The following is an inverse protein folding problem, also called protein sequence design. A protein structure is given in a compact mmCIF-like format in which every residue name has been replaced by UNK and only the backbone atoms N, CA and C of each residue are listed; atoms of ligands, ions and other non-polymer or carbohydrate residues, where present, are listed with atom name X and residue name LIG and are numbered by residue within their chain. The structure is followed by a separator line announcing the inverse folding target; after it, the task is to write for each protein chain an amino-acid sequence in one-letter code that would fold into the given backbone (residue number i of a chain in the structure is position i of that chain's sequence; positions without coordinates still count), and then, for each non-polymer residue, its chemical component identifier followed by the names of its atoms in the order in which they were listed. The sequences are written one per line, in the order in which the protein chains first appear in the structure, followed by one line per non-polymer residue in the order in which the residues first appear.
data_IF_600421912611
#
_entry.id   IF_600421912611
#
_cell.length_a   1.000
_cell.length_b   1.000
_cell.length_c   1.000
_cell.angle_alpha   90.00
_cell.angle_beta   90.00
_cell.angle_gamma   90.00
#
_symmetry.space_group_name_H-M   'P 1'
#
loop_
_entity.id
_entity.type
_entity.pdbx_description
1 polymer ?
#
# COMPACT_ATOMS: atom_id res chain seq x y z
N UNK A 1 1.52 9.75 14.21
CA UNK A 1 1.92 10.19 15.29
C UNK A 1 1.75 10.07 16.28
N UNK A 2 2.20 8.78 17.41
CA UNK A 2 1.55 8.48 18.40
C UNK A 2 1.82 9.38 19.56
N UNK A 3 3.05 10.21 19.81
CA UNK A 3 3.55 10.98 20.55
C UNK A 3 2.95 12.35 20.33
N UNK A 4 2.59 12.67 19.17
CA UNK A 4 1.98 13.84 18.72
C UNK A 4 0.56 13.84 19.62
N UNK A 5 -0.15 12.71 19.42
CA UNK A 5 -1.39 12.33 19.81
C UNK A 5 -1.77 11.93 21.04
N UNK A 6 -0.67 11.76 22.18
CA UNK A 6 -0.64 11.54 23.12
C UNK A 6 -0.82 12.88 24.05
N UNK A 7 0.44 13.98 23.11
CA UNK A 7 0.87 15.31 23.76
C UNK A 7 -0.88 16.31 23.59
N UNK A 8 -1.23 15.51 22.03
CA UNK A 8 -2.91 16.52 21.67
C UNK A 8 -4.09 16.11 22.62
N UNK A 9 -3.96 14.79 23.37
CA UNK A 9 -5.39 14.16 23.94
C UNK A 9 -4.67 14.44 25.68
N UNK A 10 -3.47 14.73 26.00
CA UNK A 10 -3.35 15.02 27.52
C UNK A 10 -3.51 16.88 27.31
N UNK A 11 -3.56 17.27 26.17
CA UNK A 11 -3.54 19.13 26.04
C UNK A 11 -5.45 19.21 26.12
N UNK A 12 -6.10 17.96 25.46
CA UNK A 12 -7.80 18.13 25.60
C UNK A 12 -8.11 17.46 27.13
N UNK A 13 -7.17 17.29 27.70
CA UNK A 13 -7.60 16.62 29.08
C UNK A 13 -8.84 15.89 29.59
N UNK A 14 -8.88 14.83 28.94
CA UNK A 14 -9.31 13.48 28.57
C UNK A 14 -8.93 12.78 29.32
N UNK A 15 -8.56 12.64 30.62
CA UNK A 15 -8.16 11.76 31.88
C UNK A 15 -9.13 11.78 32.66
N UNK A 16 -10.06 10.36 31.75
CA UNK A 16 -10.80 9.77 32.68
C UNK A 16 -10.47 9.67 33.91
N UNK A 17 -11.14 9.62 35.09
CA UNK A 17 -10.75 9.48 36.17
C UNK A 17 -11.43 8.71 36.67
N UNK A 18 -12.54 8.05 36.00
CA UNK A 18 -13.66 6.68 35.78
C UNK A 18 -12.79 5.32 34.83
N UNK A 19 -12.91 4.52 35.77
CA UNK A 19 -12.41 2.97 34.94
C UNK A 19 -14.14 2.24 34.07
N UNK A 20 -14.71 3.12 33.65
CA UNK A 20 -15.88 2.41 32.80
C UNK A 20 -15.55 2.32 31.29
N UNK A 21 -16.01 0.79 31.28
CA UNK A 21 -15.96 0.66 30.08
C UNK A 21 -16.84 1.43 28.64
N UNK A 22 -17.83 2.12 29.50
CA UNK A 22 -18.48 3.04 28.40
C UNK A 22 -17.23 4.28 27.73
N UNK A 23 -16.65 4.82 28.76
CA UNK A 23 -15.61 6.23 28.63
C UNK A 23 -14.80 5.35 27.87
N UNK A 24 -14.50 4.33 27.53
CA UNK A 24 -13.81 4.25 26.75
C UNK A 24 -14.15 3.41 25.03
N UNK A 25 -15.03 3.44 25.12
CA UNK A 25 -15.82 3.20 24.25
C UNK A 25 -16.00 4.75 23.13
N UNK A 26 -16.54 5.41 24.27
CA UNK A 26 -17.05 7.09 23.86
C UNK A 26 -15.80 7.89 23.39
N UNK A 27 -14.65 7.09 23.61
CA UNK A 27 -13.19 7.59 23.56
C UNK A 27 -12.30 7.00 22.21
N UNK A 28 -12.86 5.61 21.92
CA UNK A 28 -13.00 5.37 20.34
C UNK A 28 -13.22 5.97 19.06
N UNK A 29 -14.65 6.52 19.41
CA UNK A 29 -15.55 6.50 18.61
C UNK A 29 -15.26 8.36 18.10
N UNK A 30 -14.18 8.80 18.86
CA UNK A 30 -13.74 10.48 19.09
C UNK A 30 -12.18 10.67 18.31
N UNK A 31 -12.38 9.27 17.78
CA UNK A 31 -11.14 8.93 17.02
C UNK A 31 -9.65 8.92 17.31
N UNK A 32 -9.29 8.65 18.76
CA UNK A 32 -8.35 8.26 19.41
C UNK A 32 -7.69 6.58 18.79
N UNK A 33 -6.42 6.72 18.99
CA UNK A 33 -6.12 5.38 18.44
C UNK A 33 -5.97 4.48 19.64
N UNK A 34 -6.12 4.99 20.79
CA UNK A 34 -6.05 4.57 22.18
C UNK A 34 -5.81 4.88 23.55
N UNK A 35 -6.56 4.69 24.70
CA UNK A 35 -6.52 5.38 25.79
C UNK A 35 -6.15 5.20 26.57
N UNK A 36 -5.21 5.50 27.58
CA UNK A 36 -4.00 5.35 28.82
C UNK A 36 -5.10 6.11 29.84
N UNK A 37 -5.30 5.77 31.20
CA UNK A 37 -5.94 6.06 32.28
C UNK A 37 -4.84 6.49 33.43
N UNK A 38 -5.15 7.47 34.48
CA UNK A 38 -4.40 7.93 34.60
C UNK A 38 -4.94 7.47 36.58
N UNK A 39 -4.02 7.14 37.38
CA UNK A 39 -1.87 7.01 36.90
C UNK A 39 -1.70 5.91 36.00
N UNK A 40 -1.16 6.52 35.02
CA UNK A 40 -0.37 5.58 34.61
C UNK A 40 0.94 4.88 34.41
N UNK A 41 1.12 3.86 33.95
CA UNK A 41 2.31 3.27 34.61
C UNK A 41 3.10 3.03 33.44
N UNK A 42 4.38 3.46 33.64
CA UNK A 42 5.26 3.79 32.24
C UNK A 42 5.64 2.30 31.42
N UNK A 43 5.83 1.35 32.41
CA UNK A 43 5.27 -0.20 31.50
C UNK A 43 4.33 -0.33 30.64
N UNK A 44 3.11 0.00 31.32
CA UNK A 44 1.99 -0.08 30.26
C UNK A 44 2.00 1.12 28.98
N UNK A 45 2.90 2.11 29.35
CA UNK A 45 2.39 2.66 28.33
C UNK A 45 4.10 2.15 27.05
N UNK A 46 4.86 2.00 27.67
CA UNK A 46 6.21 0.75 26.82
C UNK A 46 5.28 -0.36 26.08
N UNK A 47 4.79 -1.04 26.52
CA UNK A 47 4.00 -2.36 26.05
C UNK A 47 2.69 -1.88 24.89
N UNK A 48 1.76 -0.57 25.21
CA UNK A 48 1.28 -0.16 23.90
C UNK A 48 2.21 0.67 22.90
N UNK A 49 3.27 0.66 23.55
CA UNK A 49 3.97 1.22 22.37
C UNK A 49 4.50 0.62 21.28
N UNK A 50 5.17 -0.65 21.94
CA UNK A 50 6.02 -1.72 21.42
C UNK A 50 5.32 -2.54 20.94
N UNK A 51 3.38 -2.57 21.03
CA UNK A 51 2.51 -3.28 20.26
C UNK A 51 1.94 -2.41 18.76
N UNK A 52 2.16 -1.11 19.29
CA UNK A 52 1.62 -0.33 18.05
C UNK A 52 2.42 -0.62 17.16
N UNK A 53 4.19 -0.83 17.26
CA UNK A 53 5.28 -0.70 15.92
C UNK A 53 5.02 -2.07 15.41
N UNK A 54 4.97 -3.21 16.28
CA UNK A 54 4.73 -4.80 16.05
C UNK A 54 3.61 -5.11 15.09
N UNK A 55 2.19 -3.89 15.58
CA UNK A 55 0.79 -4.32 14.65
C UNK A 55 1.44 -3.01 12.97
N UNK A 56 2.28 -2.40 13.29
CA UNK A 56 2.82 -1.70 11.40
C UNK A 56 3.98 -2.60 11.43
N UNK A 57 4.53 -3.03 11.64
CA UNK A 57 5.54 -4.05 11.50
C UNK A 57 4.49 -5.41 10.32
N UNK A 58 3.94 -6.03 10.89
CA UNK A 58 2.91 -7.03 10.34
C UNK A 58 2.15 -6.51 9.42
N UNK A 59 1.47 -5.19 9.59
CA UNK A 59 0.89 -4.85 8.25
C UNK A 59 2.36 -4.15 7.31
N UNK A 60 3.17 -3.98 7.62
CA UNK A 60 4.13 -3.66 6.28
C UNK A 60 4.69 -5.35 5.64
N UNK A 61 4.58 -6.18 6.52
CA UNK A 61 5.10 -7.36 5.90
C UNK A 61 4.23 -8.57 5.20
N UNK A 62 2.38 -8.28 5.88
CA UNK A 62 1.78 -8.71 5.37
C UNK A 62 0.79 -7.74 4.01
N UNK A 63 1.55 -6.95 3.59
CA UNK A 63 1.37 -6.07 2.23
C UNK A 63 2.23 -6.05 1.66
N UNK A 64 3.58 -6.85 1.46
CA UNK A 64 4.46 -6.72 0.91
C UNK A 64 4.56 -7.59 -0.28
N UNK A 65 4.75 -7.30 -1.58
CA UNK A 65 4.41 -8.29 -2.81
C UNK A 65 5.90 -8.23 -3.39
N UNK A 66 6.79 -9.45 -3.24
CA UNK A 66 8.40 -9.22 -4.40
C UNK A 66 7.70 -10.27 -5.37
N UNK A 67 8.89 -9.75 -6.33
CA UNK A 67 8.95 -10.34 -7.84
C UNK A 67 10.17 -10.09 -8.35
N UNK A 68 10.95 -11.16 -8.53
CA UNK A 68 12.35 -10.45 -8.66
C UNK A 68 12.74 -9.86 -7.94
N UNK A 69 13.57 -8.42 -8.48
CA UNK A 69 14.31 -7.23 -8.06
C UNK A 69 13.22 -6.42 -7.45
N UNK A 70 12.06 -6.94 -7.80
CA UNK A 70 10.85 -5.93 -7.34
C UNK A 70 9.99 -5.90 -6.27
N UNK A 71 10.28 -5.21 -4.98
CA UNK A 71 9.31 -5.21 -3.94
C UNK A 71 8.60 -3.99 -3.74
N UNK A 72 6.98 -4.20 -3.75
CA UNK A 72 6.24 -3.70 -3.31
C UNK A 72 5.80 -3.52 -1.85
N UNK A 73 5.50 -2.13 -1.32
CA UNK A 73 5.14 -2.52 0.26
C UNK A 73 3.75 -1.45 -0.11
N UNK A 74 2.83 -2.71 0.17
CA UNK A 74 1.67 -1.82 -0.02
C UNK A 74 1.24 -0.33 0.94
N UNK A 75 1.35 -1.07 2.50
CA UNK A 75 1.34 -0.08 3.64
C UNK A 75 2.22 1.68 3.59
N UNK A 76 2.72 1.52 2.73
CA UNK A 76 3.27 2.67 2.61
C UNK A 76 3.40 3.36 1.30
N UNK A 77 2.79 2.78 0.12
CA UNK A 77 2.75 2.66 -1.13
C UNK A 77 4.01 3.00 -1.95
N UNK A 78 4.96 2.48 -1.52
CA UNK A 78 6.09 2.56 -2.00
C UNK A 78 6.85 1.37 -3.15
N UNK A 79 7.61 1.46 -4.04
CA UNK A 79 8.10 0.41 -4.51
C UNK A 79 9.84 0.58 -4.99
N UNK A 80 9.79 -0.82 -4.62
CA UNK A 80 11.81 -0.39 -5.03
C UNK A 80 12.02 -1.63 -5.85
N UNK A 81 13.19 -0.75 -6.57
CA UNK A 81 13.82 -2.31 -7.31
C UNK A 81 15.56 -2.03 -6.50
N UNK A 82 16.04 -2.95 -6.91
CA UNK A 82 17.02 -3.64 -6.42
C UNK A 82 17.73 -2.78 -5.14
N UNK A 83 16.88 -2.18 -3.68
CA UNK A 83 16.99 -1.99 -2.66
C UNK A 83 16.83 -0.21 -3.06
N UNK A 84 16.25 0.03 -4.55
CA UNK A 84 16.24 1.91 -4.35
C UNK A 84 14.91 2.32 -4.65
N UNK A 85 14.23 2.85 -4.13
CA UNK A 85 13.08 3.45 -3.66
C UNK A 85 12.78 4.35 -5.41
N UNK A 86 11.57 4.01 -6.34
CA UNK A 86 11.36 4.21 -7.88
C UNK A 86 9.94 5.13 -7.74
N UNK A 87 10.05 6.19 -8.12
CA UNK A 87 8.80 7.19 -8.36
C UNK A 87 7.73 6.44 -9.18
N UNK A 88 6.64 5.80 -9.13
CA UNK A 88 5.37 6.24 -9.98
C UNK A 88 4.37 6.98 -9.67
N UNK A 89 3.93 7.34 -10.45
CA UNK A 89 2.71 7.80 -11.28
C UNK A 89 1.25 7.39 -10.76
N UNK A 90 0.31 7.73 -10.25
CA UNK A 90 -0.96 7.06 -9.48
C UNK A 90 -1.11 6.02 -10.86
N UNK A 91 -1.33 5.70 -12.01
CA UNK A 91 -1.40 5.25 -13.12
C UNK A 91 -0.64 3.99 -12.93
N UNK A 92 0.72 4.53 -13.29
CA UNK A 92 1.79 3.04 -13.30
C UNK A 92 1.48 2.30 -11.57
N UNK A 93 1.97 2.93 -10.73
CA UNK A 93 1.62 2.56 -9.45
C UNK A 93 0.32 1.08 -9.90
N UNK A 94 -1.29 1.45 -10.02
CA UNK A 94 -2.05 0.88 -9.92
C UNK A 94 -1.84 -0.04 -10.98
N UNK A 95 -1.37 0.21 -12.01
CA UNK A 95 -1.18 -0.81 -13.14
C UNK A 95 0.40 -1.95 -12.53
N UNK A 96 0.79 -1.33 -11.96
CA UNK A 96 2.02 -2.52 -11.16
C UNK A 96 1.19 -3.23 -10.33
N UNK A 97 0.72 -2.90 -9.39
CA UNK A 97 -0.29 -3.36 -8.19
C UNK A 97 -1.07 -4.96 -9.13
N UNK A 98 -1.63 -4.40 -10.21
CA UNK A 98 -2.89 -4.93 -10.65
C UNK A 98 -2.38 -5.96 -10.98
N UNK A 99 -0.85 -6.32 -11.96
CA UNK A 99 -0.30 -7.04 -12.69
C UNK A 99 0.24 -8.23 -11.37
N UNK A 100 0.91 -7.98 -10.20
CA UNK A 100 1.65 -8.07 -9.16
C UNK A 100 0.50 -9.04 -8.48
N UNK A 101 -1.25 -8.47 -8.63
CA UNK A 101 -2.25 -9.31 -8.07
C UNK A 101 -2.59 -10.31 -9.13
N UNK A 102 -2.10 -10.18 -9.95
CA UNK A 102 -2.50 -11.43 -11.15
C UNK A 102 -1.32 -11.97 -11.69
N UNK A 103 -0.44 -12.80 -10.83
CA UNK A 103 0.78 -13.44 -11.80
C UNK A 103 0.96 -14.25 -12.64
N UNK A 104 1.08 -14.33 -13.78
CA UNK A 104 0.93 -15.44 -14.83
C UNK A 104 -0.40 -15.20 -15.58
N UNK A 105 -1.01 -14.64 -15.13
CA UNK A 105 -2.32 -14.59 -16.50
C UNK A 105 -2.22 -13.44 -17.54
N UNK A 106 -3.01 -13.87 -18.06
CA UNK A 106 -3.15 -12.73 -18.64
C UNK A 106 -4.31 -11.90 -18.57
N UNK A 107 -4.02 -10.75 -18.61
CA UNK A 107 -4.43 -9.51 -18.79
C UNK A 107 -5.28 -8.95 -20.44
N UNK A 108 -6.62 -9.17 -20.54
CA UNK A 108 -6.56 -8.33 -21.68
C UNK A 108 -6.80 -6.46 -21.33
N UNK A 109 -6.44 -5.99 -22.57
CA UNK A 109 -6.82 -4.64 -22.62
C UNK A 109 -7.57 -4.02 -22.01
N UNK A 110 -9.18 -4.39 -22.01
CA UNK A 110 -10.29 -3.89 -21.19
C UNK A 110 -10.25 -4.30 -19.51
N UNK A 111 -9.69 -5.45 -19.43
CA UNK A 111 -9.20 -5.77 -18.19
C UNK A 111 -8.33 -4.24 -17.51
N UNK A 112 -7.21 -4.18 -18.38
CA UNK A 112 -6.98 -2.98 -17.39
C UNK A 112 -7.26 -2.11 -17.35
N UNK A 113 -8.35 -1.58 -18.69
CA UNK A 113 -9.30 -0.35 -18.32
C UNK A 113 -10.45 -0.61 -17.53
N UNK A 114 -10.84 -1.06 -17.49
CA UNK A 114 -11.16 -1.56 -16.17
C UNK A 114 -10.58 -1.28 -15.00
N UNK A 115 -10.02 -1.71 -14.51
CA UNK A 115 -9.51 -1.69 -13.33
C UNK A 115 -8.31 -0.81 -13.25
N UNK A 116 -7.71 -0.24 -13.76
CA UNK A 116 -6.62 0.73 -13.28
C UNK A 116 -6.94 2.02 -14.38
N UNK A 117 -7.86 2.40 -14.37
CA UNK A 117 -8.41 3.58 -15.00
C UNK A 117 -9.75 3.95 -14.42
N UNK A 118 -9.99 4.93 -14.10
CA UNK A 118 -11.67 5.34 -13.20
C UNK A 118 -11.89 5.81 -14.63
N UNK A 119 -13.04 4.81 -15.23
CA UNK A 119 -14.19 4.95 -16.11
C UNK A 119 -14.94 6.34 -16.25
N UNK A 120 -15.01 7.40 -15.21
CA UNK A 120 -15.74 8.21 -15.10
C UNK A 120 -15.26 9.54 -15.29
N UNK A 121 -15.55 9.81 -16.46
CA UNK A 121 -15.17 10.86 -17.76
C UNK A 121 -13.95 11.15 -18.48
N UNK A 122 -12.65 10.70 -18.23
CA UNK A 122 -12.16 10.10 -19.71
C UNK A 122 -12.31 9.54 -20.83
N UNK A 123 -12.12 9.44 -22.23
CA UNK A 123 -12.28 8.49 -23.10
C UNK A 123 -10.81 7.85 -23.33
N UNK A 124 -10.39 6.92 -22.04
CA UNK A 124 -9.02 6.11 -22.37
C UNK A 124 -8.94 5.10 -22.98
N UNK A 125 -8.35 5.26 -24.46
CA UNK A 125 -8.45 4.73 -25.66
C UNK A 125 -7.02 3.08 -25.38
N UNK A 126 -7.44 2.43 -25.88
CA UNK A 126 -6.50 1.33 -25.78
C UNK A 126 -4.79 1.34 -26.42
N UNK A 127 -4.94 2.72 -26.77
CA UNK A 127 -3.10 3.55 -27.17
C UNK A 127 -2.57 3.83 -25.68
N UNK A 128 -3.72 4.05 -24.63
CA UNK A 128 -2.63 5.06 -23.48
C UNK A 128 -2.70 3.37 -22.73
N UNK A 129 -3.21 2.27 -22.60
CA UNK A 129 -2.45 1.27 -22.27
C UNK A 129 -1.17 1.07 -22.58
N UNK A 130 -1.32 1.15 -23.74
CA UNK A 130 0.26 0.79 -24.87
C UNK A 130 1.56 1.47 -24.13
N UNK A 131 1.10 3.11 -24.34
CA UNK A 131 2.09 4.20 -23.43
C UNK A 131 2.42 3.67 -22.46
N UNK A 132 1.01 3.87 -21.39
CA UNK A 132 1.54 3.83 -19.37
C UNK A 132 2.02 2.73 -19.30
N UNK A 133 1.92 1.30 -20.71
CA UNK A 133 2.98 0.01 -20.53
C UNK A 133 4.66 0.30 -20.27
N UNK A 134 4.50 1.17 -21.80
CA UNK A 134 6.09 1.47 -22.18
C UNK A 134 6.34 2.40 -21.12
N UNK A 135 6.32 3.31 -20.31
CA UNK A 135 6.50 4.39 -19.34
C UNK A 135 6.89 3.13 -17.98
N UNK A 136 5.68 2.18 -17.56
CA UNK A 136 6.34 1.28 -16.57
C UNK A 136 7.62 0.87 -16.59
N UNK A 137 7.53 0.11 -18.08
CA UNK A 137 8.54 -1.04 -18.52
C UNK A 137 10.00 0.19 -18.16
N UNK A 138 10.18 1.05 -18.80
CA UNK A 138 11.39 2.22 -19.17
C UNK A 138 11.56 2.41 -17.12
N UNK A 139 10.84 2.46 -16.29
CA UNK A 139 11.11 2.30 -14.60
C UNK A 139 11.51 0.69 -14.18
N UNK A 140 10.85 -0.04 -14.40
CA UNK A 140 10.86 -1.14 -13.90
C UNK A 140 11.52 -2.57 -14.53
N UNK A 141 12.06 -2.30 -15.80
CA UNK A 141 13.03 -3.11 -16.81
C UNK A 141 14.33 -2.99 -16.61
N UNK A 142 15.26 -3.35 -16.52
CA UNK A 142 16.49 -3.36 -17.15
C UNK A 142 16.75 -2.81 -18.48
N UNK A 143 16.01 -3.84 -19.61
CA UNK A 143 15.58 -3.50 -20.88
C UNK A 143 14.52 -3.19 -21.27
N UNK A 144 14.15 -2.16 -21.74
CA UNK A 144 12.40 -1.93 -22.10
C UNK A 144 12.10 -3.02 -23.06
N UNK A 145 13.00 -3.01 -23.83
CA UNK A 145 12.82 -3.50 -25.39
C UNK A 145 12.90 -5.00 -25.43
N UNK A 146 13.56 -5.46 -24.19
CA UNK A 146 13.18 -7.20 -23.89
C UNK A 146 13.15 -7.16 -22.65
N UNK A 147 11.33 -6.93 -22.05
CA UNK A 147 11.08 -7.12 -20.68
C UNK A 147 11.22 -8.31 -20.39
N UNK A 148 11.43 -8.39 -19.25
CA UNK A 148 11.11 -9.52 -17.88
C UNK A 148 9.91 -9.58 -17.61
N UNK A 149 9.35 -8.53 -16.80
CA UNK A 149 8.41 -8.16 -16.01
C UNK A 149 7.02 -8.56 -16.68
N UNK A 150 7.20 -7.08 -17.48
CA UNK A 150 5.79 -7.14 -18.46
C UNK A 150 5.98 -7.82 -20.07
N UNK A 151 5.10 -8.67 -20.15
CA UNK A 151 5.21 -9.38 -21.85
C UNK A 151 4.01 -9.16 -22.37
N UNK A 152 4.32 -8.60 -23.78
CA UNK A 152 3.07 -8.84 -24.37
C UNK A 152 2.61 -10.20 -25.00
N UNK A 153 1.76 -10.60 -24.97
CA UNK A 153 0.62 -11.88 -25.76
C UNK A 153 0.05 -11.12 -26.69
N UNK A 154 0.56 -11.56 -28.33
CA UNK A 154 0.02 -10.95 -29.19
C UNK A 154 -1.17 -11.37 -29.24
N UNK A 155 -2.08 -10.32 -29.64
CA UNK A 155 -4.11 -10.63 -29.92
C UNK A 155 -4.32 -10.77 -28.50
N UNK A 156 -3.71 -10.87 -27.27
CA UNK A 156 -4.75 -11.30 -26.16
C UNK A 156 -4.32 -10.05 -24.96
N UNK A 157 -3.07 -9.82 -25.01
CA UNK A 157 -3.05 -8.57 -23.85
C UNK A 157 -1.74 -8.63 -23.15
N UNK A 158 -1.43 -8.56 -22.38
CA UNK A 158 -0.35 -9.00 -21.68
C UNK A 158 -0.56 -9.51 -19.99
N UNK A 159 0.98 -9.65 -19.74
CA UNK A 159 1.27 -10.77 -18.66
C UNK A 159 2.71 -10.29 -18.27
N UNK A 160 2.06 -10.29 -16.70
CA UNK A 160 3.32 -10.29 -15.83
C UNK A 160 4.04 -11.67 -15.17
N UNK A 161 5.28 -11.85 -15.97
CA UNK A 161 5.58 -12.82 -16.47
C UNK A 161 6.59 -13.37 -15.24
N UNK A 162 6.47 -12.66 -13.77
CA UNK A 162 7.31 -13.76 -13.16
C UNK A 162 6.41 -13.71 -11.53
N UNK A 163 7.07 -14.61 -11.01
CA UNK A 163 6.59 -15.07 -9.58
C UNK A 163 5.93 -14.23 -8.57
N UNK A 164 5.15 -13.96 -7.78
CA UNK A 164 5.22 -13.19 -6.88
C UNK A 164 4.74 -13.68 -5.42
N UNK A 165 5.52 -12.98 -4.39
CA UNK A 165 5.55 -14.19 -3.41
C UNK A 165 4.85 -12.96 -2.51
N UNK A 166 3.96 -13.06 -1.59
CA UNK A 166 3.31 -12.18 -0.35
C UNK A 166 4.04 -12.43 0.80
#
# INVERSE_FOLDING_TARGET
NLLRRLDKDSVANQSTALDQEMDQVMGYEAGADDYITKPFSLSVLLLKIEAHFRRRQEKTEAGKMISGDIVFIAGEMKVLIKSREISLTKTELKMLTFFLQNPKQILSKTQILENVFDLEGDFVDENTIAVNIRRLREKIEDNPAAPVYIKNIRGLGYIWNQEVRQ
#
